data_IF_592113992636
#
_entry.id   IF_592113992636
#
_cell.length_a   1.000
_cell.length_b   1.000
_cell.length_c   1.000
_cell.angle_alpha   90.00
_cell.angle_beta   90.00
_cell.angle_gamma   90.00
#
_symmetry.space_group_name_H-M   'P 1'
#
loop_
_entity.id
_entity.type
_entity.pdbx_description
1 polymer ?
#
# COMPACT_ATOMS: atom_id res chain seq x y z
N UNK A 1 29.35 -14.41 -19.07
CA UNK A 1 29.81 -16.26 -18.16
C UNK A 1 30.48 -16.00 -16.64
N UNK A 2 29.45 -15.99 -15.44
CA UNK A 2 30.08 -14.93 -14.09
C UNK A 2 29.43 -16.79 -13.09
N UNK A 3 29.34 -17.22 -13.26
CA UNK A 3 29.59 -18.51 -11.85
C UNK A 3 29.55 -19.43 -12.33
N UNK A 4 30.84 -19.98 -11.64
CA UNK A 4 31.05 -21.36 -11.48
C UNK A 4 30.84 -21.62 -10.49
N UNK A 5 30.21 -22.88 -10.21
CA UNK A 5 29.55 -22.96 -8.72
C UNK A 5 30.49 -23.58 -8.01
N UNK A 6 31.42 -24.13 -6.77
CA UNK A 6 32.18 -24.58 -5.95
C UNK A 6 30.99 -25.04 -4.73
N UNK A 7 31.28 -26.14 -4.95
CA UNK A 7 30.12 -27.14 -3.72
C UNK A 7 31.20 -27.23 -2.55
N UNK A 8 30.89 -26.51 -1.46
CA UNK A 8 30.98 -27.02 -0.11
C UNK A 8 32.06 -25.52 1.05
N UNK A 9 31.28 -24.10 0.46
CA UNK A 9 30.89 -23.85 1.47
C UNK A 9 30.04 -22.61 1.20
N UNK A 10 29.37 -21.68 2.90
CA UNK A 10 28.56 -20.64 3.26
C UNK A 10 28.27 -19.53 2.06
N UNK A 11 29.69 -19.90 0.90
CA UNK A 11 29.45 -18.85 -0.12
C UNK A 11 29.53 -19.36 -1.60
N UNK A 12 28.67 -18.53 -2.62
CA UNK A 12 27.85 -19.53 -3.45
C UNK A 12 28.49 -18.88 -4.89
N UNK A 13 29.51 -17.81 -4.97
CA UNK A 13 30.10 -17.23 -5.79
C UNK A 13 31.06 -15.90 -5.26
N UNK A 14 32.02 -15.44 -6.11
CA UNK A 14 32.98 -14.43 -5.79
C UNK A 14 32.74 -13.50 -6.99
N UNK A 15 32.77 -12.27 -6.83
CA UNK A 15 32.67 -11.56 -7.66
C UNK A 15 33.74 -10.45 -8.07
N UNK A 16 34.65 -10.80 -9.12
CA UNK A 16 35.87 -10.06 -9.25
C UNK A 16 35.66 -8.14 -9.98
N UNK A 17 36.04 -7.49 -9.12
CA UNK A 17 36.17 -6.37 -9.52
C UNK A 17 37.47 -5.58 -9.29
N UNK A 18 38.04 -5.22 -10.34
CA UNK A 18 39.47 -4.21 -10.17
C UNK A 18 40.51 -5.14 -9.69
N UNK A 19 40.80 -6.31 -9.98
CA UNK A 19 41.50 -7.54 -9.59
C UNK A 19 41.34 -8.06 -8.36
N UNK A 20 40.39 -7.48 -7.62
CA UNK A 20 40.20 -7.70 -5.56
C UNK A 20 38.88 -9.08 -6.14
N UNK A 21 38.91 -10.06 -4.98
CA UNK A 21 38.01 -11.08 -5.05
C UNK A 21 36.94 -10.62 -3.83
N UNK A 22 35.33 -10.84 -4.43
CA UNK A 22 34.49 -10.64 -3.12
C UNK A 22 34.04 -11.76 -3.15
N UNK A 23 33.90 -12.42 -2.02
CA UNK A 23 32.90 -13.19 -1.90
C UNK A 23 31.24 -12.76 -1.46
N UNK A 24 30.60 -13.71 -2.27
CA UNK A 24 29.18 -12.94 -2.24
C UNK A 24 28.34 -14.16 -1.85
N UNK A 25 27.83 -13.57 -0.80
CA UNK A 25 26.62 -14.95 -0.15
C UNK A 25 25.60 -14.73 -1.26
N UNK A 26 25.13 -15.34 -1.60
CA UNK A 26 23.58 -15.99 -2.69
C UNK A 26 22.56 -16.18 -1.63
N UNK A 27 22.52 -16.11 -0.65
CA UNK A 27 21.45 -15.76 -0.07
C UNK A 27 21.56 -14.89 1.11
N UNK A 28 21.05 -13.82 1.34
CA UNK A 28 20.80 -12.63 2.37
C UNK A 28 19.08 -12.99 3.55
N UNK A 29 19.74 -13.28 4.62
CA UNK A 29 18.92 -13.30 5.56
C UNK A 29 17.84 -12.04 5.73
N UNK A 30 17.07 -12.13 6.32
CA UNK A 30 16.40 -11.11 6.17
C UNK A 30 15.43 -11.23 7.91
N UNK A 31 16.52 -10.33 8.09
CA UNK A 31 16.94 -10.18 9.79
C UNK A 31 16.23 -8.43 10.61
N UNK A 32 15.86 -8.29 11.98
CA UNK A 32 15.84 -6.92 12.27
C UNK A 32 16.72 -6.09 11.91
N UNK A 33 18.38 -6.30 11.78
CA UNK A 33 19.26 -5.45 11.44
C UNK A 33 19.02 -5.08 9.77
N UNK A 34 19.12 -5.82 8.78
CA UNK A 34 18.91 -6.07 7.53
C UNK A 34 17.71 -4.85 7.39
N UNK A 35 16.29 -5.47 8.25
CA UNK A 35 15.20 -4.71 8.48
C UNK A 35 15.63 -2.73 8.34
N UNK A 36 16.35 -2.94 9.20
CA UNK A 36 16.47 -1.36 9.56
C UNK A 36 17.43 -0.84 8.87
N UNK A 37 18.87 -1.44 8.25
CA UNK A 37 19.73 -0.87 7.49
C UNK A 37 18.59 -0.68 5.85
N UNK A 38 17.69 -1.56 5.31
CA UNK A 38 16.61 -1.35 4.36
C UNK A 38 15.90 0.04 4.76
N UNK A 39 15.49 0.15 5.97
CA UNK A 39 14.39 1.21 6.26
C UNK A 39 15.72 2.66 6.32
N UNK A 40 16.91 2.76 6.86
CA UNK A 40 17.70 3.93 6.64
C UNK A 40 18.44 4.43 5.38
N UNK A 41 18.20 3.27 4.60
CA UNK A 41 18.17 3.39 3.19
C UNK A 41 16.97 4.10 2.17
N UNK A 42 15.88 3.56 2.80
CA UNK A 42 15.08 4.41 2.13
C UNK A 42 14.52 5.76 2.58
N UNK A 43 15.37 6.24 3.39
CA UNK A 43 15.43 7.99 3.97
C UNK A 43 16.80 8.66 3.22
N UNK A 44 17.89 8.08 3.78
CA UNK A 44 19.14 8.68 3.72
C UNK A 44 19.83 8.02 2.40
N UNK A 45 19.30 6.87 1.95
CA UNK A 45 20.62 6.35 1.08
C UNK A 45 20.12 6.88 -0.04
N UNK A 46 21.24 6.91 -0.86
CA UNK A 46 21.21 7.82 -2.59
C UNK A 46 22.56 6.29 -3.14
N UNK A 47 22.15 5.74 -4.74
CA UNK A 47 23.04 5.40 -5.56
C UNK A 47 24.35 6.17 -6.37
N UNK A 48 25.92 6.08 -5.72
CA UNK A 48 26.82 5.96 -6.50
C UNK A 48 26.56 5.72 -8.19
N UNK A 49 26.94 6.28 -9.30
CA UNK A 49 27.19 6.10 -10.14
C UNK A 49 28.12 6.22 -10.55
N UNK A 50 28.58 5.22 -12.24
CA UNK A 50 29.98 5.65 -12.20
C UNK A 50 29.76 6.57 -13.21
N UNK A 51 30.83 7.54 -13.33
CA UNK A 51 30.82 8.64 -14.13
C UNK A 51 30.52 8.60 -15.70
N UNK A 52 29.34 9.50 -15.56
CA UNK A 52 28.99 9.68 -17.43
C UNK A 52 27.54 8.32 -17.78
N UNK A 53 27.55 7.58 -16.42
CA UNK A 53 26.54 5.88 -16.59
C UNK A 53 25.22 6.21 -15.88
N UNK A 54 24.32 5.10 -16.16
CA UNK A 54 22.99 4.93 -14.72
C UNK A 54 23.78 3.65 -14.56
N UNK A 55 24.73 3.10 -14.65
CA UNK A 55 26.05 2.30 -13.53
C UNK A 55 26.17 2.30 -12.14
N UNK A 56 25.47 1.58 -11.46
CA UNK A 56 26.21 1.59 -9.75
C UNK A 56 27.41 1.56 -9.91
N UNK A 57 27.94 2.32 -8.78
CA UNK A 57 29.40 1.93 -8.44
C UNK A 57 29.49 2.06 -6.60
N UNK A 58 28.27 1.96 -6.05
CA UNK A 58 28.26 1.86 -4.68
C UNK A 58 27.05 2.11 -4.28
N UNK A 59 26.90 2.05 -2.63
CA UNK A 59 25.96 3.34 -1.81
C UNK A 59 26.39 3.83 -1.10
N UNK A 60 25.50 4.95 -1.06
CA UNK A 60 25.84 5.94 0.16
C UNK A 60 24.54 6.24 1.35
N UNK A 61 24.86 6.62 2.34
CA UNK A 61 23.99 7.04 3.48
C UNK A 61 24.49 8.13 4.17
N UNK A 62 23.46 9.18 4.23
CA UNK A 62 23.93 10.72 4.85
C UNK A 62 23.41 10.21 6.11
N UNK A 63 24.06 11.10 7.42
CA UNK A 63 23.80 11.46 8.84
C UNK A 63 23.85 12.65 8.91
N UNK A 64 23.26 12.84 10.25
CA UNK A 64 23.70 14.16 10.85
C UNK A 64 25.40 13.97 11.64
N UNK A 65 26.08 14.85 11.75
CA UNK A 65 27.29 14.92 12.78
C UNK A 65 26.69 13.97 14.02
N UNK A 66 25.79 14.13 14.41
CA UNK A 66 25.69 13.92 15.98
C UNK A 66 25.53 12.26 15.72
N UNK A 67 25.29 11.75 14.75
CA UNK A 67 24.77 10.50 14.42
C UNK A 67 26.00 9.59 14.01
N UNK A 68 26.99 9.76 14.36
CA UNK A 68 27.99 9.28 14.45
C UNK A 68 28.28 7.46 14.64
N UNK A 69 28.04 7.27 15.89
CA UNK A 69 27.86 5.68 16.18
C UNK A 69 26.58 5.33 15.11
N UNK A 70 25.52 5.79 15.31
CA UNK A 70 24.42 5.03 14.27
C UNK A 70 25.00 4.63 12.86
N UNK A 71 25.61 5.96 12.09
CA UNK A 71 26.26 6.08 11.17
C UNK A 71 27.42 4.43 10.84
N UNK A 72 28.37 4.26 11.97
CA UNK A 72 29.16 3.12 12.44
C UNK A 72 28.40 1.56 12.70
N UNK A 73 27.57 1.55 13.31
CA UNK A 73 26.19 0.85 13.56
C UNK A 73 25.97 0.16 12.10
N UNK A 74 25.67 1.27 11.11
CA UNK A 74 25.00 0.85 9.64
C UNK A 74 26.13 0.44 9.07
N UNK A 75 27.37 0.70 8.83
CA UNK A 75 28.28 0.53 8.91
C UNK A 75 29.09 -1.11 9.15
N UNK A 76 29.10 -1.88 10.16
CA UNK A 76 29.04 -3.10 10.54
C UNK A 76 27.62 -3.80 9.98
N UNK A 77 26.84 -3.41 9.98
CA UNK A 77 26.07 -4.37 9.52
C UNK A 77 25.87 -4.66 7.99
N UNK A 78 26.61 -3.35 7.46
CA UNK A 78 26.75 -3.50 5.90
C UNK A 78 27.88 -4.43 5.31
N UNK A 79 29.36 -4.24 6.30
CA UNK A 79 30.00 -5.00 6.15
C UNK A 79 29.76 -6.61 6.57
N UNK A 80 29.35 -6.75 7.79
CA UNK A 80 28.55 -8.53 8.09
C UNK A 80 27.45 -8.97 7.09
N UNK A 81 26.86 -8.46 6.63
CA UNK A 81 25.66 -9.09 5.56
C UNK A 81 26.16 -8.86 4.25
N UNK A 82 26.63 -8.27 3.79
CA UNK A 82 27.27 -8.08 2.33
C UNK A 82 29.19 -7.91 2.27
N UNK A 83 29.72 -8.34 3.26
CA UNK A 83 31.16 -8.28 2.94
C UNK A 83 31.60 -7.38 2.28
N UNK A 84 31.07 -5.96 2.06
CA UNK A 84 31.86 -4.84 1.47
C UNK A 84 32.14 -4.08 2.57
N UNK A 85 33.53 -3.59 2.34
CA UNK A 85 33.89 -2.66 3.79
C UNK A 85 33.68 -1.05 2.58
N UNK A 86 33.42 -0.51 4.23
CA UNK A 86 32.58 0.75 4.31
C UNK A 86 33.30 1.88 4.50
N UNK A 87 33.15 3.35 4.42
CA UNK A 87 34.29 4.39 4.79
C UNK A 87 33.26 5.55 4.92
N UNK A 88 33.32 5.77 6.29
CA UNK A 88 32.76 6.99 7.28
C UNK A 88 33.57 8.39 6.64
N UNK A 89 33.09 9.43 6.19
CA UNK A 89 33.78 10.52 5.64
C UNK A 89 33.07 11.55 6.13
N UNK A 90 33.10 12.88 6.79
CA UNK A 90 32.82 14.14 6.97
C UNK A 90 32.51 14.53 5.39
N UNK A 91 31.12 14.89 5.26
CA UNK A 91 31.04 15.75 3.80
C UNK A 91 31.86 16.93 3.76
N UNK A 92 32.28 17.32 2.15
CA UNK A 92 32.98 18.85 1.94
C UNK A 92 32.25 20.04 2.36
N UNK A 93 30.93 19.69 2.83
CA UNK A 93 30.00 20.94 3.47
C UNK A 93 29.95 20.88 5.10
N UNK A 94 30.96 19.95 5.63
CA UNK A 94 31.45 19.84 7.02
C UNK A 94 29.89 19.98 7.91
N UNK A 95 28.71 19.38 7.14
CA UNK A 95 27.22 19.23 7.77
C UNK A 95 27.06 18.03 8.27
N UNK A 96 27.52 16.98 7.66
CA UNK A 96 27.01 15.73 7.25
C UNK A 96 27.95 14.80 7.51
N UNK A 97 27.85 13.47 7.72
CA UNK A 97 28.80 12.18 7.46
C UNK A 97 28.21 11.38 6.79
N UNK A 98 28.89 11.14 4.87
CA UNK A 98 28.62 10.20 4.00
C UNK A 98 29.43 9.08 4.37
N UNK A 99 28.72 7.79 4.84
CA UNK A 99 28.78 6.17 4.86
C UNK A 99 28.80 5.95 3.04
N UNK A 100 29.95 5.47 2.71
CA UNK A 100 30.35 5.45 1.50
C UNK A 100 30.49 3.66 1.60
N UNK A 101 29.78 2.68 1.25
CA UNK A 101 30.04 1.21 0.30
C UNK A 101 30.29 0.95 -0.99
N UNK A 102 31.66 1.24 -1.73
CA UNK A 102 31.67 1.05 -3.14
C UNK A 102 31.92 -0.04 -3.32
N UNK A 103 30.46 -0.68 -4.05
CA UNK A 103 30.69 -2.01 -4.46
C UNK A 103 29.42 -1.86 -5.68
N UNK A 104 30.15 -2.23 -6.86
CA UNK A 104 28.96 -2.03 -8.13
C UNK A 104 27.72 -3.24 -7.79
N UNK A 105 28.10 -4.55 -6.86
CA UNK A 105 27.27 -5.50 -6.52
C UNK A 105 26.20 -4.96 -5.83
N UNK A 106 26.59 -4.33 -4.99
CA UNK A 106 25.29 -3.55 -4.20
C UNK A 106 24.86 -2.51 -4.30
N UNK A 107 25.39 -1.73 -5.22
CA UNK A 107 24.91 -0.52 -5.99
C UNK A 107 23.52 -1.33 -6.75
N UNK A 108 23.70 -2.27 -7.53
CA UNK A 108 22.60 -2.84 -8.47
C UNK A 108 21.35 -3.02 -7.46
N UNK A 109 22.35 -4.31 -6.51
CA UNK A 109 21.17 -4.76 -5.51
C UNK A 109 20.24 -3.67 -4.88
N UNK A 110 20.54 -3.02 -4.36
CA UNK A 110 19.64 -1.60 -3.58
C UNK A 110 18.74 -1.06 -4.62
N UNK A 111 19.54 -0.50 -5.65
CA UNK A 111 18.72 0.23 -6.95
C UNK A 111 17.52 -0.73 -7.36
N UNK A 112 18.03 -2.33 -7.65
CA UNK A 112 17.07 -3.08 -8.28
C UNK A 112 16.03 -3.05 -7.41
N UNK A 113 16.15 -3.38 -5.81
CA UNK A 113 15.46 -4.33 -4.76
C UNK A 113 14.44 -3.23 -3.92
N UNK A 114 15.00 -1.93 -3.64
CA UNK A 114 15.06 -0.59 -2.94
C UNK A 114 14.14 0.37 -3.78
N UNK A 115 14.94 0.39 -4.88
CA UNK A 115 14.76 1.11 -5.92
C UNK A 115 15.96 2.66 -5.45
N UNK A 116 16.13 3.65 -6.65
CA UNK A 116 16.71 4.80 -6.46
C UNK A 116 16.09 6.41 -6.73
N UNK A 117 16.31 7.03 -6.59
CA UNK A 117 16.30 8.62 -6.17
C UNK A 117 14.79 8.53 -5.15
N UNK A 118 14.40 9.69 -4.97
CA UNK A 118 13.58 10.16 -3.65
C UNK A 118 12.37 9.48 -4.56
N UNK A 119 11.69 9.49 -5.59
CA UNK A 119 10.65 9.51 -6.00
C UNK A 119 10.73 7.65 -6.83
N UNK A 120 11.82 6.90 -7.09
CA UNK A 120 11.85 5.79 -7.45
C UNK A 120 12.31 4.23 -5.95
N UNK A 121 12.06 5.19 -4.92
CA UNK A 121 12.64 4.19 -3.72
C UNK A 121 10.76 3.56 -3.31
N UNK A 122 10.89 2.73 -2.96
CA UNK A 122 9.78 1.09 -2.63
C UNK A 122 10.22 0.21 -1.66
N UNK A 123 9.11 -0.12 -1.26
CA UNK A 123 9.09 -1.60 -0.18
C UNK A 123 8.55 -2.46 -1.29
N UNK A 124 9.37 -3.26 -1.10
CA UNK A 124 8.93 -4.52 -1.75
C UNK A 124 7.82 -5.31 -1.31
N UNK A 125 7.06 -5.92 -1.91
CA UNK A 125 5.39 -6.26 -1.32
C UNK A 125 5.99 -7.48 -0.22
N UNK A 126 7.14 -8.43 -0.48
CA UNK A 126 7.44 -9.42 0.51
C UNK A 126 8.12 -8.78 1.83
N UNK A 127 8.52 -7.57 1.87
CA UNK A 127 8.82 -6.99 2.72
C UNK A 127 7.73 -6.47 3.75
N UNK A 128 6.53 -5.47 2.85
CA UNK A 128 5.52 -5.39 3.74
C UNK A 128 4.89 -6.40 4.16
N UNK A 129 4.56 -7.57 4.17
CA UNK A 129 4.38 -8.71 4.07
C UNK A 129 4.94 -8.99 5.81
N UNK A 130 6.50 -9.09 6.02
CA UNK A 130 6.80 -9.55 7.05
C UNK A 130 6.29 -9.46 8.75
N UNK A 131 6.75 -10.26 9.37
CA UNK A 131 6.13 -10.53 10.96
C UNK A 131 6.25 -8.74 11.84
N UNK A 132 5.78 -9.08 12.64
CA UNK A 132 5.63 -7.36 13.51
C UNK A 132 7.31 -6.99 13.79
N UNK A 133 7.50 -7.77 14.04
CA UNK A 133 9.31 -6.65 14.33
C UNK A 133 10.06 -6.95 13.71
N UNK A 134 9.82 -7.43 12.46
CA UNK A 134 10.46 -7.31 11.35
C UNK A 134 10.49 -5.81 10.41
N UNK A 135 9.05 -6.08 10.19
CA UNK A 135 8.44 -4.47 9.54
C UNK A 135 8.86 -3.60 10.63
N UNK A 136 8.74 -3.34 11.83
CA UNK A 136 9.03 -2.86 13.31
C UNK A 136 10.03 -2.28 13.08
N UNK A 137 11.32 -3.15 12.63
CA UNK A 137 12.36 -2.77 12.63
C UNK A 137 12.68 -2.09 11.26
N UNK A 138 12.29 -1.82 9.68
CA UNK A 138 12.19 -1.46 8.66
C UNK A 138 11.62 0.04 8.65
N UNK A 139 10.61 -0.05 9.61
CA UNK A 139 10.04 1.58 9.48
C UNK A 139 11.11 2.38 11.04
N UNK A 140 11.43 1.77 11.86
CA UNK A 140 12.59 1.90 12.66
C UNK A 140 13.65 2.89 12.19
N UNK A 141 14.36 1.98 11.10
CA UNK A 141 15.45 2.54 10.10
C UNK A 141 15.08 3.74 9.31
N UNK A 142 13.84 3.45 8.48
CA UNK A 142 13.11 4.73 8.28
C UNK A 142 12.59 6.01 8.49
N UNK A 143 11.99 6.03 9.95
CA UNK A 143 11.60 6.63 11.00
C UNK A 143 13.06 7.55 11.51
N UNK A 144 14.28 6.74 12.07
CA UNK A 144 14.91 7.57 11.97
C UNK A 144 15.77 8.25 11.10
N UNK A 145 15.46 8.21 9.73
CA UNK A 145 16.18 9.32 8.58
C UNK A 145 14.88 10.54 8.62
N UNK A 146 13.71 10.05 8.32
CA UNK A 146 12.95 10.76 7.68
C UNK A 146 12.02 10.82 8.83
N UNK A 147 11.87 10.18 9.88
CA UNK A 147 11.02 10.76 10.82
C UNK A 147 11.09 11.58 11.88
N UNK A 148 9.46 12.38 12.48
CA UNK A 148 9.71 13.30 13.63
C UNK A 148 8.77 12.98 14.68
N UNK A 149 9.50 13.82 15.56
CA UNK A 149 8.51 13.81 16.64
C UNK A 149 7.92 15.31 17.29
N UNK A 150 6.79 16.28 17.48
CA UNK A 150 6.47 17.39 17.46
C UNK A 150 5.29 17.16 18.64
N UNK A 151 5.67 18.03 19.80
CA UNK A 151 4.53 17.62 20.92
C UNK A 151 3.80 16.94 21.08
N UNK A 152 2.63 16.48 20.58
CA UNK A 152 1.99 15.39 20.66
C UNK A 152 1.56 14.77 19.33
N UNK A 153 2.57 14.75 18.27
CA UNK A 153 2.35 13.91 16.95
C UNK A 153 4.00 13.39 16.99
N UNK A 154 3.44 11.99 16.25
CA UNK A 154 4.94 11.25 15.66
C UNK A 154 4.28 11.34 13.85
N UNK A 155 5.25 11.49 13.14
CA UNK A 155 5.19 11.19 11.96
C UNK A 155 6.48 11.07 10.96
N UNK A 156 6.46 11.56 9.73
CA UNK A 156 7.45 11.25 8.57
C UNK A 156 6.41 12.23 7.37
N UNK A 157 7.97 12.58 6.76
CA UNK A 157 7.36 13.70 5.97
C UNK A 157 7.86 12.74 4.21
N UNK A 158 7.64 12.24 3.31
CA UNK A 158 8.10 11.88 2.18
C UNK A 158 7.29 12.76 0.96
N UNK A 159 8.31 12.79 0.02
CA UNK A 159 8.15 13.43 -1.47
C UNK A 159 7.24 11.67 -2.27
N UNK A 160 7.03 11.00 -1.98
CA UNK A 160 7.23 9.92 -2.83
C UNK A 160 5.55 8.82 -2.37
N UNK A 161 4.57 9.38 -3.09
CA UNK A 161 3.44 9.00 -3.35
C UNK A 161 3.27 7.56 -2.89
N UNK A 162 3.98 6.25 -3.37
CA UNK A 162 3.95 4.99 -3.38
C UNK A 162 4.86 4.85 -2.04
N UNK A 163 6.25 5.29 -1.53
CA UNK A 163 6.19 4.66 -0.66
C UNK A 163 5.79 5.43 0.87
N UNK A 164 5.03 6.58 0.98
CA UNK A 164 4.48 7.62 1.99
C UNK A 164 2.95 6.49 1.86
N UNK A 165 2.37 5.92 0.79
CA UNK A 165 1.20 4.91 0.98
C UNK A 165 1.59 3.43 1.46
N UNK A 166 2.67 3.01 1.56
CA UNK A 166 3.00 2.00 2.07
C UNK A 166 4.03 1.57 3.33
N UNK A 167 4.40 3.04 3.62
CA UNK A 167 4.74 3.26 5.19
C UNK A 167 3.42 3.24 5.91
N UNK A 168 1.94 3.88 5.70
CA UNK A 168 1.04 3.96 6.08
C UNK A 168 0.23 2.60 5.95
N UNK A 169 0.10 1.64 5.34
CA UNK A 169 -0.14 0.30 5.29
C UNK A 169 0.62 -0.16 5.72
N UNK A 170 1.93 -0.07 5.88
CA UNK A 170 2.78 -0.86 7.07
C UNK A 170 2.70 -0.39 8.29
N UNK A 171 2.39 0.40 9.16
CA UNK A 171 2.09 0.87 10.13
C UNK A 171 0.18 0.30 10.68
N UNK A 172 -0.37 1.00 9.57
CA UNK A 172 -1.92 -0.04 10.32
C UNK A 172 -1.45 -1.36 9.76
N UNK A 173 -1.09 -2.54 9.78
CA UNK A 173 -0.52 -3.86 9.90
C UNK A 173 -0.01 -4.20 11.83
N UNK A 174 0.49 -3.01 12.06
CA UNK A 174 1.17 -2.90 12.92
C UNK A 174 0.07 -2.70 13.98
N UNK A 175 -1.10 -2.28 13.44
CA UNK A 175 -2.36 -1.72 14.41
C UNK A 175 -2.05 -0.19 14.62
N UNK A 176 -1.61 0.54 14.05
CA UNK A 176 -1.49 2.48 14.10
C UNK A 176 -2.20 2.94 13.15
N UNK A 177 -3.19 3.37 13.57
CA UNK A 177 -3.91 4.50 12.25
C UNK A 177 -3.28 5.91 12.09
N UNK A 178 -2.51 6.00 11.45
CA UNK A 178 -1.99 7.16 10.74
C UNK A 178 -2.75 7.99 9.74
N UNK A 179 -2.71 9.00 9.78
CA UNK A 179 -3.62 10.11 8.62
C UNK A 179 -2.62 10.41 7.81
N UNK A 180 -2.62 10.20 6.36
CA UNK A 180 -2.13 10.75 5.45
C UNK A 180 -2.34 11.84 5.14
N UNK A 181 -1.56 13.31 4.25
CA UNK A 181 -2.55 14.28 3.71
C UNK A 181 -1.16 15.02 2.67
N UNK A 182 -1.81 15.08 1.49
CA UNK A 182 -0.72 15.91 0.77
C UNK A 182 -0.92 17.20 0.85
N UNK A 183 0.87 17.78 1.14
CA UNK A 183 0.64 19.02 1.39
C UNK A 183 1.66 19.41 0.24
N UNK A 184 0.84 20.38 -0.58
CA UNK A 184 1.68 21.21 -1.38
C UNK A 184 1.89 22.74 -0.73
N UNK A 185 3.36 22.57 -0.44
CA UNK A 185 3.82 24.01 -0.21
C UNK A 185 3.66 24.97 -0.89
N UNK A 186 2.86 26.74 -0.99
CA UNK A 186 2.44 27.27 -1.93
C UNK A 186 3.56 27.62 -3.14
N UNK A 187 4.76 27.37 -2.71
CA UNK A 187 5.80 27.29 -3.16
C UNK A 187 6.86 26.06 -3.46
N UNK A 188 6.02 25.60 -3.41
CA UNK A 188 6.70 23.82 -3.61
C UNK A 188 6.21 23.40 -5.00
N UNK A 189 7.22 22.77 -5.89
CA UNK A 189 7.26 22.30 -7.08
C UNK A 189 6.98 21.01 -7.01
N UNK A 190 6.77 20.25 -6.02
CA UNK A 190 6.49 18.98 -5.57
C UNK A 190 5.54 18.96 -4.67
N UNK A 191 4.60 17.94 -4.80
CA UNK A 191 4.05 17.44 -3.59
C UNK A 191 4.67 16.70 -1.67
N UNK A 192 4.36 16.82 -0.96
CA UNK A 192 4.69 15.68 0.01
C UNK A 192 3.72 15.14 0.81
N UNK A 193 3.93 14.10 0.98
CA UNK A 193 2.92 13.25 2.11
C UNK A 193 3.13 13.36 3.19
N UNK A 194 2.53 13.55 3.77
CA UNK A 194 2.46 13.84 5.58
C UNK A 194 1.66 12.81 6.21
N UNK A 195 2.62 11.46 6.32
CA UNK A 195 2.06 10.49 7.57
C UNK A 195 2.36 10.57 8.73
N UNK A 196 0.92 10.98 9.69
CA UNK A 196 1.19 11.18 11.42
C UNK A 196 0.09 10.91 12.09
N UNK A 197 0.54 10.61 12.90
CA UNK A 197 -0.67 10.27 14.43
C UNK A 197 -0.63 11.02 15.53
N UNK A 198 -1.48 10.75 16.54
CA UNK A 198 -1.23 11.70 17.27
C UNK A 198 -0.73 10.58 18.81
N UNK A 199 0.49 11.21 19.71
CA UNK A 199 0.76 10.03 20.63
C UNK A 199 -0.47 8.87 21.51
N UNK A 200 -1.43 9.65 21.59
CA UNK A 200 -2.23 8.89 22.33
C UNK A 200 -2.65 7.91 21.20
N UNK A 201 -2.76 7.47 20.02
CA UNK A 201 -3.02 7.09 18.81
C UNK A 201 -1.55 5.71 18.60
N UNK A 202 -0.41 6.80 19.08
CA UNK A 202 0.88 5.47 18.35
C UNK A 202 2.01 5.93 20.14
N UNK A 203 1.11 5.76 21.32
CA UNK A 203 2.54 5.88 22.36
C UNK A 203 3.61 5.16 22.38
N UNK A 204 3.22 3.67 21.78
CA UNK A 204 4.51 2.68 21.91
C UNK A 204 5.44 2.94 20.82
N UNK A 205 4.89 3.31 19.74
CA UNK A 205 6.00 3.71 18.71
C UNK A 205 7.14 4.87 19.07
N UNK A 206 6.79 5.57 19.85
CA UNK A 206 7.46 6.99 20.58
C UNK A 206 8.89 6.24 21.16
N UNK A 207 8.81 4.78 21.94
CA UNK A 207 9.59 4.23 22.50
C UNK A 207 10.22 3.47 21.72
N UNK A 208 9.57 2.83 20.49
CA UNK A 208 9.75 1.74 19.48
C UNK A 208 10.84 2.40 18.32
N UNK A 209 9.93 3.59 18.08
CA UNK A 209 10.87 4.38 16.77
C UNK A 209 11.94 5.51 17.15
N UNK A 210 11.97 5.80 18.38
CA UNK A 210 12.51 6.86 18.57
C UNK A 210 13.20 7.12 20.41
N UNK A 211 13.45 5.80 20.79
CA UNK A 211 13.66 5.75 22.33
C UNK A 211 13.05 6.87 23.19
N UNK A 212 11.79 7.67 22.97
CA UNK A 212 11.41 8.07 24.10
C UNK A 212 9.86 7.54 24.58
N UNK A 213 9.47 8.25 26.11
CA UNK A 213 8.16 8.48 26.30
C UNK A 213 7.64 9.22 25.55
N UNK A 214 6.37 8.81 25.41
CA UNK A 214 5.09 9.78 24.79
C UNK A 214 4.56 10.64 25.82
N UNK A 215 4.73 11.97 25.16
CA UNK A 215 4.20 12.94 25.89
C UNK A 215 3.29 12.53 27.04
N UNK A 216 3.13 12.90 27.69
CA UNK A 216 1.46 13.31 28.90
C UNK A 216 0.60 13.54 28.10
N UNK A 217 -0.29 13.04 28.38
CA UNK A 217 -1.46 14.11 28.01
C UNK A 217 -2.66 14.10 29.34
N UNK A 218 -2.84 15.54 29.08
CA UNK A 218 -4.17 16.13 30.04
C UNK A 218 -5.17 15.72 29.73
N UNK A 219 -6.36 15.23 29.86
CA UNK A 219 -7.38 14.85 29.55
C UNK A 219 -7.68 13.13 28.64
N UNK A 220 -8.93 13.16 28.90
CA UNK A 220 -9.47 12.16 27.96
C UNK A 220 -8.71 12.23 26.70
N UNK A 221 -7.89 11.39 25.72
CA UNK A 221 -7.53 11.01 24.98
C UNK A 221 -8.76 11.41 24.10
N UNK A 222 -8.91 12.26 22.54
CA UNK A 222 -9.80 12.28 21.68
C UNK A 222 -9.25 11.34 20.57
N UNK A 223 -9.53 9.99 20.98
CA UNK A 223 -9.54 8.90 19.71
C UNK A 223 -10.03 9.33 18.56
N UNK A 224 -9.66 9.56 17.41
CA UNK A 224 -10.38 9.23 15.61
C UNK A 224 -11.44 8.39 15.21
N UNK A 225 -11.05 7.45 16.39
CA UNK A 225 -12.15 6.45 16.48
C UNK A 225 -12.40 5.94 17.69
N UNK A 226 -13.57 5.20 17.64
CA UNK A 226 -13.74 4.22 18.38
C UNK A 226 -13.76 2.34 18.30
N UNK A 227 -13.70 1.98 19.12
CA UNK A 227 -13.43 0.15 18.93
C UNK A 227 -14.49 -0.73 19.36
N UNK A 228 -15.32 -1.49 18.61
CA UNK A 228 -16.87 -2.08 18.75
C UNK A 228 -16.53 -3.45 17.90
N UNK A 229 -16.63 -4.60 18.44
CA UNK A 229 -16.71 -5.75 17.55
C UNK A 229 -15.09 -5.71 16.50
N UNK A 230 -13.91 -5.65 17.56
CA UNK A 230 -12.76 -5.96 16.87
C UNK A 230 -12.48 -5.05 16.21
N UNK A 231 -13.86 -3.66 15.45
CA UNK A 231 -13.38 -3.11 14.54
C UNK A 231 -12.80 -1.41 15.11
N UNK A 232 -12.60 -0.91 14.47
CA UNK A 232 -12.38 0.81 14.60
C UNK A 232 -13.04 1.64 13.85
N UNK A 233 -14.08 1.64 14.52
CA UNK A 233 -15.13 2.97 13.65
C UNK A 233 -14.61 4.23 14.32
N UNK A 234 -14.37 4.82 12.45
CA UNK A 234 -13.85 6.28 12.36
C UNK A 234 -14.91 7.16 11.98
N UNK A 235 -14.81 8.40 12.38
CA UNK A 235 -15.98 9.32 12.03
C UNK A 235 -15.68 9.77 10.14
N UNK A 236 -16.96 10.26 9.76
CA UNK A 236 -16.97 10.26 8.10
C UNK A 236 -16.82 11.81 8.33
N UNK A 237 -15.85 12.84 7.96
CA UNK A 237 -15.78 13.89 8.25
C UNK A 237 -16.05 15.40 6.86
N UNK A 238 -16.22 13.98 6.38
CA UNK A 238 -17.03 14.87 4.48
C UNK A 238 -17.61 13.70 3.49
N UNK A 239 -18.58 14.11 2.87
CA UNK A 239 -19.38 13.19 1.73
C UNK A 239 -19.28 14.43 0.52
N UNK A 240 -18.40 14.20 -0.56
CA UNK A 240 -18.04 14.48 -2.09
C UNK A 240 -19.26 13.78 -2.54
N UNK A 241 -19.50 14.54 -3.81
CA UNK A 241 -20.49 14.40 -5.02
C UNK A 241 -19.79 14.63 -6.14
N UNK A 242 -19.09 13.73 -6.92
CA UNK A 242 -18.47 14.29 -8.16
C UNK A 242 -19.15 12.90 -9.68
N UNK A 243 -18.90 13.65 -10.75
CA UNK A 243 -19.46 13.18 -12.01
C UNK A 243 -17.27 12.71 -12.41
N UNK A 244 -17.92 11.11 -12.60
CA UNK A 244 -16.66 10.49 -13.18
C UNK A 244 -16.83 9.49 -14.02
N UNK A 245 -15.71 9.68 -14.64
CA UNK A 245 -15.80 9.17 -16.44
C UNK A 245 -14.71 8.06 -16.64
N UNK A 246 -14.57 6.69 -16.09
CA UNK A 246 -13.15 6.06 -16.26
C UNK A 246 -14.23 4.18 -15.46
N UNK A 247 -13.05 3.72 -15.18
CA UNK A 247 -13.01 1.81 -14.90
C UNK A 247 -13.40 1.81 -13.09
N UNK A 248 -14.74 1.30 -12.82
CA UNK A 248 -14.79 1.34 -11.50
C UNK A 248 -14.31 -0.26 -10.85
N UNK A 249 -14.05 -0.72 -9.88
CA UNK A 249 -13.57 -2.15 -10.02
C UNK A 249 -14.25 -2.43 -8.35
N UNK A 250 -15.23 -3.93 -8.57
CA UNK A 250 -15.30 -4.45 -6.96
C UNK A 250 -14.55 -5.69 -7.49
N UNK A 251 -14.75 -6.49 -6.44
CA UNK A 251 -14.34 -7.82 -6.42
C UNK A 251 -15.05 -8.79 -5.39
N UNK A 252 -15.58 -9.94 -5.83
CA UNK A 252 -16.44 -10.91 -4.70
C UNK A 252 -15.49 -11.17 -4.04
N UNK A 253 -15.89 -11.59 -2.73
CA UNK A 253 -14.93 -12.24 -1.48
C UNK A 253 -16.43 -12.96 -0.99
N UNK A 254 -16.10 -14.22 -0.51
CA UNK A 254 -16.57 -15.26 -0.42
C UNK A 254 -16.76 -14.67 1.11
N UNK A 255 -17.88 -16.01 2.12
CA UNK A 255 -18.31 -15.67 3.38
C UNK A 255 -18.31 -14.32 4.12
N UNK A 256 -17.51 -12.95 4.12
CA UNK A 256 -17.50 -11.78 4.69
C UNK A 256 -18.15 -10.81 4.18
N UNK A 257 -18.18 -11.21 2.37
CA UNK A 257 -19.00 -10.45 1.51
C UNK A 257 -18.11 -8.71 1.89
N UNK A 258 -16.66 -8.56 2.32
CA UNK A 258 -16.64 -7.29 2.37
C UNK A 258 -14.77 -7.44 2.40
N UNK A 259 -14.30 -6.53 2.11
CA UNK A 259 -12.68 -6.06 1.88
C UNK A 259 -12.19 -5.29 2.44
N UNK A 260 -10.78 -4.89 2.62
CA UNK A 260 -10.08 -3.71 3.04
C UNK A 260 -9.89 -2.83 1.38
N UNK A 261 -10.31 -1.74 1.31
CA UNK A 261 -9.46 -1.04 0.08
C UNK A 261 -9.59 0.55 1.13
N UNK A 262 -8.02 0.73 0.78
CA UNK A 262 -7.60 2.27 1.48
C UNK A 262 -7.63 2.40 2.70
N UNK A 263 -7.54 1.02 3.71
CA UNK A 263 -7.09 1.39 5.16
C UNK A 263 -8.84 1.23 5.51
N UNK A 264 -9.97 1.00 4.42
CA UNK A 264 -11.49 0.92 5.13
C UNK A 264 -11.89 -0.14 4.48
N UNK A 265 -12.85 -0.90 5.63
CA UNK A 265 -13.46 -2.62 4.98
C UNK A 265 -14.44 -1.68 4.12
N UNK A 266 -14.77 -2.20 3.18
CA UNK A 266 -16.03 -2.14 2.05
C UNK A 266 -16.39 -3.03 2.29
N UNK A 267 -17.76 -2.76 1.96
CA UNK A 267 -18.93 -4.14 1.26
C UNK A 267 -18.67 -4.25 -0.29
N UNK A 268 -18.68 -5.27 -0.37
CA UNK A 268 -19.10 -5.78 -2.02
C UNK A 268 -20.42 -5.76 -2.61
N UNK A 269 -20.48 -6.09 -3.88
CA UNK A 269 -21.94 -6.46 -4.65
C UNK A 269 -22.42 -7.84 -4.93
N UNK A 270 -23.08 -8.52 -4.80
CA UNK A 270 -23.45 -9.91 -5.17
C UNK A 270 -24.18 -9.82 -6.97
N UNK A 271 -23.34 -11.05 -7.31
CA UNK A 271 -23.37 -10.99 -8.58
C UNK A 271 -25.06 -12.43 -8.68
N UNK A 272 -25.74 -11.79 -8.67
CA UNK A 272 -26.86 -12.83 -8.66
C UNK A 272 -27.31 -13.73 -10.21
N UNK A 273 -27.52 -15.19 -10.37
CA UNK A 273 -27.91 -15.87 -11.76
C UNK A 273 -28.80 -14.61 -12.89
N UNK A 274 -28.12 -14.92 -13.80
CA UNK A 274 -28.82 -14.48 -15.00
C UNK A 274 -30.26 -14.71 -15.41
N UNK A 275 -31.37 -13.95 -15.39
CA UNK A 275 -32.99 -14.15 -15.25
C UNK A 275 -33.13 -14.81 -15.95
N UNK A 276 -33.86 -15.71 -15.70
CA UNK A 276 -34.57 -17.06 -17.39
C UNK A 276 -35.21 -15.79 -17.78
N UNK A 277 -35.20 -16.16 -19.21
CA UNK A 277 -36.04 -15.37 -20.37
C UNK A 277 -37.41 -16.00 -20.15
N UNK A 278 -38.29 -15.54 -19.65
CA UNK A 278 -40.08 -15.14 -18.72
C UNK A 278 -40.14 -14.63 -18.25
N UNK A 279 -41.58 -14.15 -17.88
CA UNK A 279 -41.82 -13.19 -17.05
C UNK A 279 -41.79 -13.88 -15.69
N UNK A 280 -41.81 -15.37 -14.87
CA UNK A 280 -41.46 -16.23 -13.80
C UNK A 280 -40.27 -15.77 -13.89
N UNK A 281 -39.21 -16.05 -14.41
CA UNK A 281 -37.57 -16.17 -14.40
C UNK A 281 -37.19 -14.32 -13.89
N UNK A 282 -37.72 -13.41 -14.17
CA UNK A 282 -37.42 -12.10 -14.27
C UNK A 282 -38.50 -11.76 -12.73
N UNK A 283 -38.99 -12.21 -12.46
CA UNK A 283 -39.93 -11.68 -11.32
C UNK A 283 -39.42 -12.54 -10.32
N UNK A 284 -38.57 -13.85 -10.09
CA UNK A 284 -38.27 -14.21 -9.19
C UNK A 284 -36.42 -13.86 -8.90
N UNK A 285 -36.08 -13.07 -10.10
CA UNK A 285 -34.54 -12.75 -10.26
C UNK A 285 -35.04 -11.15 -9.46
N UNK A 286 -36.18 -10.35 -9.85
CA UNK A 286 -36.32 -9.53 -8.96
C UNK A 286 -36.68 -9.29 -7.67
N UNK A 287 -37.44 -10.46 -7.17
CA UNK A 287 -37.51 -11.10 -5.95
C UNK A 287 -36.38 -10.91 -5.17
N UNK A 288 -35.04 -11.96 -5.72
CA UNK A 288 -33.79 -12.25 -5.17
C UNK A 288 -33.20 -10.52 -4.98
N UNK A 289 -33.26 -10.01 -5.86
CA UNK A 289 -32.60 -8.26 -6.02
C UNK A 289 -33.32 -7.75 -4.72
N UNK A 290 -34.62 -7.51 -4.54
CA UNK A 290 -34.83 -7.19 -3.15
C UNK A 290 -34.87 -7.65 -2.14
N UNK A 291 -34.07 -9.01 -1.70
CA UNK A 291 -33.92 -8.88 -0.69
C UNK A 291 -32.64 -8.97 -0.13
N UNK A 292 -32.07 -9.49 -1.28
CA UNK A 292 -30.95 -8.97 -0.72
C UNK A 292 -30.13 -7.08 -0.49
N UNK A 293 -30.79 -6.69 -1.38
CA UNK A 293 -31.23 -5.26 -1.15
C UNK A 293 -31.25 -4.58 -0.26
N UNK A 294 -32.98 -5.34 0.78
CA UNK A 294 -33.47 -4.79 1.65
C UNK A 294 -32.38 -5.26 2.89
N UNK A 295 -31.44 -5.92 2.96
CA UNK A 295 -30.28 -6.56 4.02
C UNK A 295 -29.16 -5.74 3.73
N UNK A 296 -28.94 -4.58 2.57
CA UNK A 296 -28.12 -3.81 2.52
C UNK A 296 -27.17 -4.11 1.43
N UNK A 297 -27.05 -5.01 0.77
CA UNK A 297 -26.26 -5.58 -0.45
C UNK A 297 -26.64 -4.81 -1.59
N UNK A 298 -25.51 -4.59 -2.12
CA UNK A 298 -25.51 -4.32 -3.97
C UNK A 298 -25.73 -5.33 -4.60
N UNK A 299 -26.21 -5.35 -5.60
CA UNK A 299 -26.85 -6.69 -6.82
C UNK A 299 -26.12 -5.97 -8.25
N UNK A 300 -25.78 -7.48 -8.97
CA UNK A 300 -25.25 -7.19 -10.38
C UNK A 300 -26.48 -8.50 -10.76
N UNK A 301 -26.34 -7.81 -12.04
CA UNK A 301 -27.41 -8.87 -13.21
C UNK A 301 -27.05 -8.88 -13.82
N UNK A 302 -26.64 -9.73 -15.03
CA UNK A 302 -26.50 -9.99 -16.37
C UNK A 302 -27.38 -10.31 -17.45
N UNK A 303 -28.32 -8.99 -18.07
CA UNK A 303 -29.43 -9.49 -18.74
C UNK A 303 -29.49 -9.87 -20.20
N UNK A 304 -28.30 -10.44 -20.43
CA UNK A 304 -27.99 -11.08 -21.53
C UNK A 304 -28.68 -12.25 -21.93
N UNK A 305 -29.18 -13.10 -20.55
CA UNK A 305 -30.08 -14.15 -20.74
C UNK A 305 -31.37 -14.02 -21.72
N UNK A 306 -31.65 -12.58 -21.65
CA UNK A 306 -33.73 -11.91 -21.82
C UNK A 306 -33.23 -11.64 -23.46
N UNK A 307 -34.15 -11.93 -24.34
CA UNK A 307 -34.42 -11.56 -25.80
C UNK A 307 -34.36 -10.41 -25.86
N UNK A 308 -33.82 -9.70 -26.98
CA UNK A 308 -33.65 -8.47 -27.77
C UNK A 308 -34.85 -7.70 -27.87
N UNK A 309 -34.78 -6.66 -28.20
CA UNK A 309 -36.11 -6.08 -28.71
C UNK A 309 -36.72 -6.26 -30.06
N UNK A 310 -37.90 -6.54 -30.07
CA UNK A 310 -38.69 -6.89 -31.18
C UNK A 310 -38.53 -8.26 -31.83
N UNK A 311 -37.92 -9.06 -30.86
CA UNK A 311 -37.81 -10.78 -30.94
C UNK A 311 -39.56 -11.31 -30.92
N UNK A 312 -39.81 -12.27 -31.17
CA UNK A 312 -40.80 -12.69 -31.67
C UNK A 312 -41.18 -13.40 -30.24
N UNK A 313 -42.47 -13.37 -29.48
CA UNK A 313 -42.75 -14.12 -28.76
C UNK A 313 -43.49 -15.00 -29.06
N UNK A 314 -43.39 -16.29 -28.96
CA UNK A 314 -44.31 -17.67 -29.23
C UNK A 314 -45.32 -17.37 -28.49
N UNK A 315 -46.78 -17.54 -29.01
CA UNK A 315 -47.79 -17.89 -27.11
C UNK A 315 -48.44 -16.39 -27.60
N UNK A 316 -48.05 -15.27 -27.81
CA UNK A 316 -48.72 -13.94 -27.51
C UNK A 316 -49.12 -13.35 -29.11
N UNK A 317 -47.86 -13.70 -30.19
CA UNK A 317 -48.12 -13.51 -31.54
C UNK A 317 -47.75 -11.56 -31.64
N UNK A 318 -46.93 -11.44 -30.91
CA UNK A 318 -46.07 -10.51 -30.45
C UNK A 318 -44.75 -10.06 -30.93
N UNK A 319 -44.09 -8.60 -30.01
CA UNK A 319 -42.75 -8.51 -30.13
C UNK A 319 -42.52 -8.16 -28.67
N UNK A 320 -41.21 -8.51 -27.94
CA UNK A 320 -40.65 -8.73 -26.85
C UNK A 320 -40.21 -6.71 -27.25
N UNK A 321 -40.38 -6.47 -25.60
CA UNK A 321 -39.93 -4.85 -25.21
C UNK A 321 -37.90 -4.85 -25.30
N UNK A 322 -37.81 -5.99 -25.15
CA UNK A 322 -36.03 -5.89 -24.85
C UNK A 322 -35.47 -6.00 -23.84
N UNK A 323 -34.37 -6.51 -23.29
CA UNK A 323 -33.49 -6.93 -22.20
C UNK A 323 -33.59 -5.21 -21.20
N UNK A 324 -33.27 -4.58 -22.19
CA UNK A 324 -33.15 -2.88 -21.54
C UNK A 324 -34.10 -2.48 -20.69
N UNK A 325 -35.54 -2.71 -21.76
CA UNK A 325 -36.80 -2.48 -21.10
C UNK A 325 -37.20 -3.09 -19.78
N UNK A 326 -36.28 -4.50 -19.47
CA UNK A 326 -36.60 -5.20 -18.04
C UNK A 326 -35.49 -4.35 -17.32
N UNK A 327 -34.58 -4.15 -17.66
CA UNK A 327 -33.26 -3.62 -16.39
C UNK A 327 -33.45 -2.03 -16.23
N UNK A 328 -34.68 -1.41 -16.96
CA UNK A 328 -35.39 -0.41 -16.10
C UNK A 328 -36.23 -0.34 -15.05
N UNK A 329 -37.07 -1.55 -15.02
CA UNK A 329 -37.81 -2.20 -14.01
C UNK A 329 -36.89 -2.61 -12.51
N UNK A 330 -35.85 -3.27 -12.89
CA UNK A 330 -35.09 -2.93 -11.42
C UNK A 330 -33.76 -2.22 -11.10
N UNK A 331 -33.92 -1.28 -12.26
CA UNK A 331 -33.33 0.07 -11.83
C UNK A 331 -34.71 0.68 -11.32
N UNK A 332 -35.58 0.79 -11.17
CA UNK A 332 -36.64 1.61 -10.60
C UNK A 332 -37.47 1.08 -9.17
N UNK A 333 -37.22 -0.50 -9.17
CA UNK A 333 -37.47 -1.07 -7.55
C UNK A 333 -36.40 -0.84 -7.19
N UNK A 334 -34.57 -0.41 -7.50
CA UNK A 334 -33.83 -0.04 -6.58
C UNK A 334 -33.77 0.96 -6.12
N UNK A 335 -34.29 1.98 -6.84
CA UNK A 335 -34.85 3.37 -6.15
C UNK A 335 -36.12 3.76 -5.17
N UNK A 336 -36.79 2.20 -5.55
CA UNK A 336 -37.69 2.46 -4.21
C UNK A 336 -37.25 1.63 -2.99
N UNK A 337 -36.14 0.94 -2.97
CA UNK A 337 -35.49 0.26 -1.86
C UNK A 337 -34.41 0.80 -1.15
N UNK A 338 -35.39 1.74 0.18
CA UNK A 338 -33.92 2.82 1.75
C UNK A 338 -33.64 1.15 2.06
N UNK A 339 -31.67 1.25 1.60
CA UNK A 339 -31.53 0.41 2.17
C UNK A 339 -30.92 0.89 3.99
N UNK A 340 -31.20 -0.07 4.82
CA UNK A 340 -30.46 0.90 6.53
C UNK A 340 -31.73 1.87 6.66
N UNK A 341 -32.91 2.19 5.93
CA UNK A 341 -33.50 3.36 6.33
C UNK A 341 -32.59 5.33 5.84
N UNK A 342 -31.66 5.19 5.29
CA UNK A 342 -30.87 6.50 4.72
C UNK A 342 -30.35 5.64 3.04
N UNK A 343 -29.81 5.11 2.89
CA UNK A 343 -29.19 4.38 2.08
C UNK A 343 -29.75 4.45 0.73
N UNK A 344 -29.65 4.65 -1.05
CA UNK A 344 -30.19 4.25 -1.52
C UNK A 344 -29.67 2.79 -2.33
N UNK A 345 -30.23 1.88 -2.96
CA UNK A 345 -30.04 0.55 -3.12
C UNK A 345 -28.88 0.77 -4.33
N UNK A 346 -27.74 -0.06 -4.44
CA UNK A 346 -26.58 -0.27 -5.85
C UNK A 346 -26.89 -1.58 -6.57
N UNK A 347 -27.30 -0.81 -7.98
CA UNK A 347 -27.17 -2.15 -9.01
C UNK A 347 -26.15 -1.63 -9.84
N UNK A 348 -25.88 -2.79 -10.40
CA UNK A 348 -24.96 -3.02 -12.05
C UNK A 348 -25.89 -3.72 -12.85
N UNK A 349 -26.09 -3.45 -13.65
CA UNK A 349 -26.99 -3.98 -14.92
C UNK A 349 -25.70 -4.55 -16.15
N UNK A 350 -25.42 -5.53 -16.63
CA UNK A 350 -24.41 -5.74 -17.40
C UNK A 350 -24.62 -6.21 -18.92
N UNK A 351 -25.20 -6.26 -19.84
CA UNK A 351 -24.83 -6.83 -21.34
C UNK A 351 -23.63 -7.49 -21.93
N UNK A 352 -23.45 -8.63 -22.25
CA UNK A 352 -22.46 -9.20 -22.85
C UNK A 352 -22.37 -8.25 -24.30
N UNK A 353 -21.17 -7.98 -25.18
CA UNK A 353 -21.34 -7.28 -25.73
C UNK A 353 -21.28 -7.61 -27.27
N UNK A 354 -21.32 -8.66 -27.33
CA UNK A 354 -22.40 -9.70 -28.50
C UNK A 354 -24.00 -9.95 -28.10
N UNK A 355 -24.71 -9.35 -27.28
CA UNK A 355 -25.52 -9.51 -27.27
C UNK A 355 -26.31 -8.51 -28.29
N UNK A 356 -27.73 -8.68 -29.14
CA UNK A 356 -27.94 -8.22 -30.25
C UNK A 356 -28.54 -7.01 -30.05
#
# INVERSE_FOLDING_TARGET
>A
KLYKPQQRSEYHGHLTAGGTHHDVTDRLVIDSELCYLFGRWLGDGNINHRSQSDIPSGIKIVFGLHEREEAEHIAAIIERKFGVTTQLKVSSTERWLDLWANSMALGQFFKAFLGCYSYGKRIPDHLMRLPYELNLALLKGLFKADGYTSDNKLGIVLSNRVLATQVHQSLLRLGYLFSIRENTHRLGRWPAYRVQATASECAPLFKDLFGREAPAQEGAALKYYFEHDNLRWVRIDEIAVADYQGSVLDIEVDEDHSFVSAGVVVSNCYVIPSPQDSRRGIVDTLSQMMEIMSRGGGVGINLSSLRPRHAYVKGVNGRSSGSVSWGGLYSFVTGLIEQGGSRRGALMLILNVWHP
#
